data_IF_307068831573
#
_entry.id   IF_307068831573
#
_cell.length_a   1.000
_cell.length_b   1.000
_cell.length_c   1.000
_cell.angle_alpha   90.00
_cell.angle_beta   90.00
_cell.angle_gamma   90.00
#
_symmetry.space_group_name_H-M   'P 1'
#
loop_
_entity.id
_entity.type
_entity.pdbx_description
1 polymer ?
#
# COMPACT_ATOMS: atom_id res chain seq x y z
N UNK A 1 -25.50 9.39 -15.17
CA UNK A 1 -24.50 8.63 -14.34
C UNK A 1 -23.14 8.82 -15.41
N UNK A 2 -22.09 9.58 -15.23
CA UNK A 2 -20.79 10.22 -15.41
C UNK A 2 -20.24 9.14 -15.13
N UNK A 3 -19.83 7.91 -16.30
CA UNK A 3 -18.47 7.02 -15.88
C UNK A 3 -17.40 7.95 -16.09
N UNK A 4 -16.89 8.49 -14.39
CA UNK A 4 -15.54 9.43 -14.47
C UNK A 4 -14.41 8.53 -14.59
N UNK A 5 -13.77 8.75 -15.70
CA UNK A 5 -12.23 7.91 -15.74
C UNK A 5 -11.31 8.50 -14.62
N UNK A 6 -10.80 7.38 -14.19
CA UNK A 6 -9.50 7.89 -13.00
C UNK A 6 -8.19 8.14 -13.97
N UNK A 7 -7.30 8.83 -13.48
CA UNK A 7 -6.57 9.50 -14.24
C UNK A 7 -5.76 8.23 -15.39
N UNK A 8 -5.19 9.51 -16.20
CA UNK A 8 -4.65 8.89 -17.45
C UNK A 8 -3.17 7.61 -17.31
N UNK A 9 -2.74 8.08 -16.22
CA UNK A 9 -1.53 6.57 -15.51
C UNK A 9 -1.32 6.46 -13.86
N UNK A 10 -2.46 5.85 -13.26
CA UNK A 10 -2.09 5.22 -12.08
C UNK A 10 -1.59 4.34 -12.27
N UNK A 11 0.09 4.62 -11.18
CA UNK A 11 0.74 3.32 -10.68
C UNK A 11 0.56 2.96 -9.72
N UNK A 12 0.71 0.97 -9.26
CA UNK A 12 0.78 0.96 -8.13
C UNK A 12 2.29 0.16 -7.40
N UNK A 13 2.76 0.56 -6.22
CA UNK A 13 3.75 0.24 -5.65
C UNK A 13 3.41 -0.53 -4.31
N UNK A 14 3.44 -2.04 -4.41
CA UNK A 14 3.26 -2.80 -3.31
C UNK A 14 4.25 -3.31 -2.43
N UNK A 15 4.71 -2.59 -1.55
CA UNK A 15 5.74 -2.79 -0.35
C UNK A 15 5.47 -3.57 0.44
N UNK A 16 6.22 -5.34 -0.12
CA UNK A 16 6.39 -6.70 0.52
C UNK A 16 7.75 -6.71 0.91
N UNK A 17 8.39 -6.24 1.20
CA UNK A 17 9.88 -6.21 2.07
C UNK A 17 10.35 -5.98 3.59
N UNK A 18 9.39 -6.23 4.23
CA UNK A 18 9.00 -6.24 5.47
C UNK A 18 9.37 -7.17 5.90
N UNK A 19 10.55 -7.51 7.21
CA UNK A 19 10.69 -8.66 7.98
C UNK A 19 9.70 -9.11 8.92
N UNK A 20 8.83 -8.18 9.03
CA UNK A 20 7.68 -8.14 10.12
C UNK A 20 8.08 -8.80 11.80
N UNK A 21 9.23 -8.46 11.71
CA UNK A 21 10.00 -9.20 13.39
C UNK A 21 9.15 -9.12 14.33
N UNK A 22 8.23 -8.02 14.70
CA UNK A 22 7.55 -7.83 15.75
C UNK A 22 6.15 -9.16 16.04
N UNK A 23 5.81 -9.14 15.02
CA UNK A 23 4.67 -9.94 14.61
C UNK A 23 5.11 -11.82 14.56
N UNK A 24 6.45 -11.74 14.42
CA UNK A 24 6.94 -13.43 13.81
C UNK A 24 7.04 -14.12 14.75
N UNK A 25 7.31 -14.19 15.96
CA UNK A 25 7.09 -15.13 17.23
C UNK A 25 5.36 -15.55 17.44
N UNK A 26 4.63 -14.80 17.10
CA UNK A 26 3.29 -15.00 17.29
C UNK A 26 2.48 -15.93 16.09
N UNK A 27 3.31 -15.33 14.99
CA UNK A 27 2.74 -16.29 13.34
C UNK A 27 3.23 -17.34 13.78
N UNK A 28 4.95 -17.58 14.32
CA UNK A 28 5.34 -19.00 14.25
C UNK A 28 4.87 -19.84 15.73
N UNK A 29 4.56 -19.10 16.09
CA UNK A 29 3.32 -19.92 17.48
C UNK A 29 2.13 -20.59 16.37
N UNK A 30 1.73 -19.34 16.21
CA UNK A 30 0.16 -19.79 15.07
C UNK A 30 0.32 -21.24 14.30
N UNK A 31 1.28 -21.05 13.33
CA UNK A 31 1.54 -21.76 12.12
C UNK A 31 2.70 -22.75 12.47
N UNK A 32 3.35 -22.78 13.66
CA UNK A 32 4.16 -23.80 13.91
C UNK A 32 5.40 -23.89 12.84
N UNK A 33 5.96 -22.78 12.00
CA UNK A 33 6.86 -22.19 11.47
C UNK A 33 7.25 -20.85 11.27
N UNK A 34 8.11 -20.31 11.04
CA UNK A 34 8.28 -18.57 10.67
C UNK A 34 8.23 -18.48 9.18
N UNK A 35 7.25 -17.52 9.28
CA UNK A 35 6.45 -16.92 7.64
C UNK A 35 6.37 -15.70 7.87
N UNK A 36 6.75 -14.22 6.72
CA UNK A 36 6.79 -13.40 6.70
C UNK A 36 4.98 -12.82 6.98
N UNK A 37 4.83 -11.86 7.83
CA UNK A 37 3.52 -11.72 7.84
C UNK A 37 2.67 -11.28 6.57
N UNK A 38 3.41 -10.80 5.51
CA UNK A 38 2.20 -10.61 4.01
C UNK A 38 1.88 -12.27 3.30
N UNK A 39 2.70 -12.94 3.90
CA UNK A 39 2.44 -14.25 3.13
C UNK A 39 1.32 -15.32 4.07
N UNK A 40 0.86 -14.66 5.46
CA UNK A 40 0.09 -15.22 5.89
C UNK A 40 -1.28 -15.47 5.34
N UNK A 41 -1.95 -16.30 5.40
CA UNK A 41 -4.09 -16.09 5.26
C UNK A 41 -4.49 -16.00 6.94
N UNK A 42 -4.56 -15.01 6.75
CA UNK A 42 -5.46 -14.73 8.13
C UNK A 42 -6.82 -15.08 8.07
N UNK A 43 -7.47 -14.86 6.61
CA UNK A 43 -8.54 -15.26 6.61
C UNK A 43 -9.22 -15.10 5.38
N UNK A 44 -9.76 -16.13 4.86
CA UNK A 44 -10.09 -17.39 3.66
C UNK A 44 -8.74 -17.89 3.29
N UNK A 45 -8.72 -18.20 2.25
CA UNK A 45 -7.47 -18.50 1.60
C UNK A 45 -6.42 -18.59 0.74
N UNK A 46 -6.36 -16.89 1.05
CA UNK A 46 -5.24 -15.17 0.07
C UNK A 46 -4.71 -15.66 0.95
N UNK A 47 -3.45 -15.05 0.88
CA UNK A 47 -2.34 -14.07 1.57
C UNK A 47 -2.68 -12.73 2.02
N UNK A 48 -2.04 -11.89 2.63
CA UNK A 48 -2.04 -10.56 2.83
C UNK A 48 -1.54 -9.75 1.51
N UNK A 49 -0.73 -10.10 1.04
CA UNK A 49 -0.04 -9.71 -0.27
C UNK A 49 -0.89 -10.03 -1.14
N UNK A 50 -1.78 -11.20 -1.58
CA UNK A 50 -2.89 -11.57 -2.81
C UNK A 50 -3.81 -11.02 -2.25
N UNK A 51 -4.57 -10.54 -0.98
CA UNK A 51 -5.54 -9.50 -1.40
C UNK A 51 -5.07 -7.95 -1.18
N UNK A 52 -3.39 -7.52 -1.40
CA UNK A 52 -3.01 -6.53 -1.70
C UNK A 52 -3.07 -6.10 -3.32
N UNK A 53 -2.69 -7.06 -4.03
CA UNK A 53 -2.33 -7.16 -5.64
C UNK A 53 -3.88 -6.99 -6.00
N UNK A 54 -5.10 -7.89 -5.28
CA UNK A 54 -6.53 -7.23 -6.07
C UNK A 54 -7.05 -6.33 -5.72
N UNK A 55 -6.79 -5.47 -4.44
CA UNK A 55 -6.97 -4.26 -4.46
C UNK A 55 -5.83 -3.44 -5.08
N UNK A 56 -4.70 -3.51 -5.73
CA UNK A 56 -4.19 -2.88 -6.85
C UNK A 56 -4.01 -3.37 -7.94
N UNK A 57 -5.21 -3.99 -8.66
CA UNK A 57 -5.77 -3.94 -9.80
C UNK A 57 -6.80 -4.20 -10.05
N UNK A 58 -7.85 -3.41 -8.87
CA UNK A 58 -8.76 -2.70 -8.83
C UNK A 58 -8.51 -1.07 -8.73
N UNK A 59 -7.62 -0.34 -8.49
CA UNK A 59 -7.08 0.89 -8.50
C UNK A 59 -6.51 1.21 -9.47
N UNK A 60 -5.44 0.44 -10.47
CA UNK A 60 -4.31 0.41 -11.48
C UNK A 60 -4.97 -0.47 -12.56
N UNK A 61 -4.00 -0.26 -13.54
CA UNK A 61 -3.91 -1.54 -14.68
C UNK A 61 -3.11 -2.58 -13.92
N UNK A 62 -3.15 -3.42 -14.09
CA UNK A 62 -1.76 -4.77 -13.41
C UNK A 62 -0.57 -4.81 -14.03
N UNK A 63 -0.31 -4.40 -15.24
CA UNK A 63 0.77 -4.15 -16.10
C UNK A 63 1.48 -2.88 -15.21
N UNK A 64 0.92 -1.96 -14.52
CA UNK A 64 1.47 -0.78 -14.17
C UNK A 64 1.47 -0.66 -12.57
N UNK A 65 1.93 -2.27 -12.09
CA UNK A 65 2.41 -2.92 -10.66
C UNK A 65 3.66 -2.81 -10.73
N UNK A 66 4.28 -2.19 -9.30
CA UNK A 66 5.96 -2.59 -8.75
C UNK A 66 5.09 -3.26 -7.77
N UNK A 67 5.97 -4.84 -7.24
CA UNK A 67 5.94 -4.90 -6.16
C UNK A 67 7.60 -5.27 -5.75
N UNK A 68 7.47 -4.66 -4.53
CA UNK A 68 8.99 -5.05 -3.99
C UNK A 68 9.16 -5.63 -2.79
N UNK A 69 9.85 -6.65 -2.59
CA UNK A 69 10.33 -7.75 -2.14
C UNK A 69 11.39 -8.14 -1.75
N UNK A 70 11.79 -8.45 -0.26
CA UNK A 70 12.87 -8.44 0.48
C UNK A 70 13.55 -10.13 -0.45
N UNK A 71 14.70 -9.80 -0.79
CA UNK A 71 15.32 -11.19 -1.77
C UNK A 71 15.51 -12.36 -0.42
N UNK A 72 15.63 -12.02 0.36
CA UNK A 72 15.62 -13.58 1.48
C UNK A 72 13.75 -13.68 1.44
N UNK A 73 12.86 -13.49 1.31
CA UNK A 73 11.59 -13.76 1.22
C UNK A 73 11.27 -14.36 -0.76
N UNK A 74 12.34 -14.75 -1.14
CA UNK A 74 11.76 -15.08 -3.10
C UNK A 74 11.08 -16.55 -2.36
N UNK A 75 11.79 -17.46 -2.02
CA UNK A 75 10.52 -18.91 -1.76
C UNK A 75 9.14 -18.60 -1.30
N UNK A 76 8.89 -17.54 -0.32
CA UNK A 76 7.57 -18.00 -0.03
C UNK A 76 6.77 -16.85 -1.21
N UNK A 77 7.15 -15.85 -1.79
CA UNK A 77 6.74 -15.35 -2.84
C UNK A 77 6.44 -16.39 -4.17
N UNK A 78 7.45 -17.40 -4.31
CA UNK A 78 7.33 -18.31 -5.52
C UNK A 78 6.02 -19.11 -5.45
N UNK A 79 5.52 -19.06 -3.62
CA UNK A 79 4.10 -20.48 -3.62
C UNK A 79 2.78 -19.50 -3.84
N UNK A 80 3.14 -18.02 -4.03
CA UNK A 80 1.85 -17.06 -3.88
C UNK A 80 1.62 -16.80 -5.41
N UNK A 81 2.62 -16.79 -6.34
CA UNK A 81 2.56 -16.36 -7.95
C UNK A 81 1.96 -17.19 -8.47
N UNK A 82 1.22 -16.36 -9.14
CA UNK A 82 0.52 -17.16 -10.54
C UNK A 82 0.83 -16.79 -11.78
N UNK A 83 1.13 -18.01 -13.00
CA UNK A 83 1.43 -17.07 -14.13
C UNK A 83 0.77 -15.92 -14.54
N UNK A 84 0.00 -15.33 -13.99
CA UNK A 84 -1.46 -14.31 -14.83
C UNK A 84 -0.71 -13.57 -13.65
N UNK A 85 -0.14 -13.31 -13.37
CA UNK A 85 0.95 -11.82 -11.74
C UNK A 85 1.31 -11.10 -13.10
N UNK A 86 0.86 -10.22 -13.83
CA UNK A 86 0.90 -8.87 -14.33
C UNK A 86 1.46 -8.12 -13.49
N UNK A 87 2.85 -7.16 -14.09
CA UNK A 87 3.35 -6.07 -13.42
C UNK A 87 5.34 -6.56 -13.28
N UNK A 88 5.98 -5.82 -12.33
CA UNK A 88 7.15 -5.53 -12.27
C UNK A 88 7.28 -6.20 -10.71
N UNK A 89 8.37 -7.03 -10.23
CA UNK A 89 8.70 -7.76 -9.11
C UNK A 89 10.62 -6.79 -9.48
N UNK A 90 10.85 -6.40 -8.09
CA UNK A 90 11.66 -5.94 -7.26
C UNK A 90 12.54 -6.50 -6.17
N UNK A 91 13.27 -7.13 -6.53
CA UNK A 91 13.75 -7.47 -5.15
C UNK A 91 14.89 -6.76 -4.95
N UNK A 92 14.47 -6.13 -3.17
CA UNK A 92 15.78 -5.41 -2.33
C UNK A 92 16.27 -6.18 -1.70
N UNK A 93 17.63 -6.05 -2.37
CA UNK A 93 19.18 -7.17 -1.92
C UNK A 93 18.55 -6.87 0.07
N UNK A 94 18.48 -6.25 0.28
CA UNK A 94 18.89 -6.33 1.95
C UNK A 94 17.46 -5.32 2.49
N UNK A 95 16.61 -5.22 3.76
CA UNK A 95 15.97 -4.72 4.15
C UNK A 95 16.58 -3.12 4.69
N UNK A 96 16.26 -2.20 4.20
CA UNK A 96 16.59 -0.99 4.31
C UNK A 96 15.76 0.07 5.18
N UNK A 97 14.48 -0.60 5.41
CA UNK A 97 13.25 0.11 6.34
C UNK A 97 12.26 0.69 4.77
N UNK A 98 11.36 1.40 5.48
CA UNK A 98 10.09 1.65 4.28
C UNK A 98 10.81 2.89 3.18
N UNK A 99 11.99 3.68 3.45
CA UNK A 99 12.23 5.01 2.47
C UNK A 99 12.90 4.67 1.58
N UNK A 100 14.02 3.47 1.29
CA UNK A 100 14.83 2.78 0.24
C UNK A 100 13.79 2.16 -0.24
N UNK A 101 12.81 1.30 0.06
CA UNK A 101 11.90 0.42 0.11
C UNK A 101 10.82 0.94 -1.48
N UNK A 102 10.04 2.47 -0.80
CA UNK A 102 9.39 3.48 -1.31
C UNK A 102 10.47 4.00 -2.58
N UNK A 103 11.90 4.36 -2.49
CA UNK A 103 12.54 5.27 -3.57
C UNK A 103 13.11 4.70 -4.61
N UNK A 104 13.41 3.42 -4.79
CA UNK A 104 13.50 2.36 -5.72
C UNK A 104 12.23 2.00 -6.87
N UNK A 105 11.28 1.52 -6.12
CA UNK A 105 10.55 1.65 -7.07
C UNK A 105 9.91 3.03 -7.61
N UNK A 106 9.57 3.99 -7.04
CA UNK A 106 9.46 5.07 -7.64
C UNK A 106 10.20 5.96 -8.79
N UNK A 107 11.77 5.45 -8.57
CA UNK A 107 12.86 5.64 -9.37
C UNK A 107 12.50 5.48 -10.97
N UNK A 108 12.00 3.70 -10.90
CA UNK A 108 11.65 2.72 -11.91
C UNK A 108 10.13 3.36 -12.99
N UNK A 109 9.16 3.74 -11.73
CA UNK A 109 7.78 4.58 -11.78
C UNK A 109 8.02 5.55 -12.97
N UNK A 110 9.15 6.32 -11.80
CA UNK A 110 9.50 7.96 -13.15
C UNK A 110 10.34 7.64 -14.24
N UNK A 111 10.69 6.68 -14.11
CA UNK A 111 11.11 6.81 -15.98
C UNK A 111 10.41 5.96 -16.87
N UNK A 112 9.57 5.63 -16.75
CA UNK A 112 8.53 4.76 -17.64
C UNK A 112 7.37 5.79 -18.05
N UNK A 113 6.86 6.41 -16.48
CA UNK A 113 6.03 7.32 -16.61
C UNK A 113 6.10 8.46 -15.21
N UNK A 114 6.66 9.80 -16.12
CA UNK A 114 7.07 10.87 -15.24
C UNK A 114 5.98 11.47 -14.52
N UNK A 115 4.91 11.45 -15.43
CA UNK A 115 3.48 11.82 -14.47
C UNK A 115 2.73 11.43 -14.26
N UNK A 116 3.01 10.12 -13.61
CA UNK A 116 1.84 8.93 -12.98
C UNK A 116 1.78 9.44 -11.38
N UNK A 117 0.23 8.94 -11.00
CA UNK A 117 0.41 9.06 -9.99
C UNK A 117 0.49 8.07 -9.63
N UNK A 118 1.28 7.96 -7.86
CA UNK A 118 1.42 6.09 -7.74
C UNK A 118 0.89 5.93 -6.08
N UNK A 119 0.35 5.03 -6.22
CA UNK A 119 -0.23 4.29 -4.81
C UNK A 119 0.81 3.14 -4.29
N UNK A 120 1.27 4.05 -2.89
CA UNK A 120 1.98 3.06 -2.31
C UNK A 120 1.07 1.98 -1.29
N UNK A 121 1.22 0.80 -1.32
CA UNK A 121 0.20 -0.20 -0.96
C UNK A 121 1.63 -1.20 -0.25
N UNK A 122 1.32 -1.10 1.38
CA UNK A 122 2.28 -1.95 2.69
C UNK A 122 1.21 -3.23 2.31
N UNK A 123 1.97 -4.41 1.90
CA UNK A 123 1.40 -5.75 1.65
C UNK A 123 1.05 -6.35 3.29
N UNK A 124 1.09 -5.91 4.00
CA UNK A 124 1.07 -6.67 5.44
C UNK A 124 -0.31 -5.50 5.94
N UNK A 125 -1.30 -5.09 5.51
CA UNK A 125 -2.04 -4.36 6.26
C UNK A 125 -3.43 -5.51 5.96
N UNK A 126 -3.95 -5.52 7.06
CA UNK A 126 -5.36 -6.12 6.92
C UNK A 126 -6.48 -4.57 6.40
N UNK A 127 -7.48 -5.38 5.25
CA UNK A 127 -8.52 -4.02 5.07
C UNK A 127 -9.65 -4.87 4.61
N UNK A 128 -10.30 -4.61 5.54
CA UNK A 128 -11.95 -4.91 5.49
C UNK A 128 -12.89 -4.08 5.92
N UNK A 129 -14.20 -3.69 5.15
CA UNK A 129 -14.49 -3.99 3.87
C UNK A 129 -13.12 -3.53 2.46
N UNK A 130 -13.17 -4.32 1.58
CA UNK A 130 -11.78 -4.08 0.51
C UNK A 130 -12.15 -3.11 -0.59
N UNK A 131 -13.40 -2.73 -0.61
CA UNK A 131 -14.52 -2.10 -1.76
C UNK A 131 -14.38 -0.60 -1.29
N UNK A 132 -14.59 -0.80 0.10
CA UNK A 132 -14.44 0.87 0.27
C UNK A 132 -13.06 1.35 0.73
N UNK A 133 -11.72 0.69 1.20
CA UNK A 133 -10.73 1.24 0.38
C UNK A 133 -10.36 1.40 -0.71
N UNK A 134 -10.68 0.50 -1.66
CA UNK A 134 -10.58 1.15 -3.01
C UNK A 134 -11.18 1.87 -3.47
N UNK A 135 -12.68 2.25 -2.97
CA UNK A 135 -13.29 3.71 -3.31
C UNK A 135 -12.71 4.62 -2.84
N UNK A 136 -11.87 4.55 -1.51
CA UNK A 136 -11.58 5.90 -1.28
C UNK A 136 -10.08 6.37 -1.43
N UNK A 137 -9.21 4.96 -1.80
CA UNK A 137 -8.09 5.20 -2.77
C UNK A 137 -8.34 5.92 -3.95
N UNK A 138 -9.20 5.48 -4.92
CA UNK A 138 -9.77 6.18 -6.11
C UNK A 138 -9.95 7.85 -5.49
N UNK A 139 -10.87 8.51 -4.61
CA UNK A 139 -11.03 8.96 -4.16
C UNK A 139 -10.03 10.27 -3.82
N UNK A 140 -8.74 10.00 -3.38
CA UNK A 140 -7.55 10.40 -3.27
C UNK A 140 -6.66 10.61 -4.80
N UNK A 141 -6.57 9.82 -5.79
CA UNK A 141 -6.34 9.64 -6.83
C UNK A 141 -6.81 10.67 -7.45
N UNK A 142 -7.85 10.86 -7.55
CA UNK A 142 -8.41 11.88 -8.11
C UNK A 142 -8.25 13.23 -7.44
N UNK A 143 -8.04 13.82 -6.21
CA UNK A 143 -7.68 14.74 -5.74
C UNK A 143 -5.97 15.10 -5.54
N UNK A 144 -5.28 14.17 -6.02
CA UNK A 144 -3.93 14.14 -6.29
C UNK A 144 -3.88 15.28 -7.73
N UNK A 145 -4.88 15.06 -8.76
CA UNK A 145 -4.79 15.29 -10.32
C UNK A 145 -5.37 17.15 -9.69
N UNK A 146 -5.82 18.09 -9.42
CA UNK A 146 -6.11 19.15 -8.96
C UNK A 146 -4.85 19.62 -7.60
N UNK A 147 -4.44 18.74 -7.18
CA UNK A 147 -3.64 18.80 -6.17
C UNK A 147 -2.23 18.53 -6.51
N UNK A 148 -1.49 18.90 -7.77
CA UNK A 148 -0.33 18.46 -8.06
C UNK A 148 0.59 18.82 -7.34
N UNK A 149 1.09 18.98 -6.48
CA UNK A 149 2.14 19.53 -5.65
C UNK A 149 2.19 18.88 -4.29
N UNK A 150 1.19 18.07 -4.04
CA UNK A 150 0.62 17.26 -2.24
C UNK A 150 1.03 16.60 -2.45
N UNK A 151 1.36 15.29 -1.59
CA UNK A 151 0.83 14.07 -1.41
C UNK A 151 -0.71 13.85 -0.24
N UNK A 152 -1.20 13.05 -0.84
CA UNK A 152 -2.33 12.37 -0.04
C UNK A 152 -2.18 11.28 1.15
N UNK A 153 -1.97 11.67 2.60
CA UNK A 153 -1.98 10.05 3.70
C UNK A 153 -3.44 10.02 3.52
N UNK A 154 -3.41 8.72 3.92
CA UNK A 154 -4.97 7.67 4.21
C UNK A 154 -5.15 8.00 5.75
N UNK A 155 -5.71 8.26 6.35
CA UNK A 155 -5.87 8.58 7.91
C UNK A 155 -7.36 7.26 8.00
N UNK A 156 -7.05 7.14 9.54
CA UNK A 156 -8.32 5.88 9.64
C UNK A 156 -8.54 6.51 11.13
N UNK A 157 -10.02 6.53 11.86
CA UNK A 157 -10.57 6.75 12.95
C UNK A 157 -9.59 6.05 13.91
N UNK A 158 -9.04 6.65 14.91
CA UNK A 158 -8.56 5.38 16.27
C UNK A 158 -9.52 4.92 16.89
N UNK A 159 -9.45 3.99 17.07
CA UNK A 159 -10.75 2.88 17.89
C UNK A 159 -10.21 3.35 19.32
N UNK A 160 -8.39 3.51 20.23
CA UNK A 160 -7.74 3.42 20.78
C UNK A 160 -6.50 4.04 20.15
N UNK A 161 -5.69 4.77 21.84
CA UNK A 161 -4.34 5.21 21.75
C UNK A 161 -3.72 4.02 21.11
N UNK A 162 -2.96 3.94 20.47
CA UNK A 162 -1.60 2.96 19.82
C UNK A 162 -0.75 3.53 19.53
N UNK A 163 0.79 3.47 20.37
CA UNK A 163 2.08 4.13 20.55
C UNK A 163 2.54 3.65 18.89
N UNK A 164 2.02 2.14 18.54
CA UNK A 164 3.07 1.78 17.55
C UNK A 164 2.58 2.34 16.58
N UNK A 165 1.55 3.37 16.15
CA UNK A 165 1.41 4.15 14.99
C UNK A 165 1.90 5.12 14.38
N UNK A 166 1.84 6.11 13.39
CA UNK A 166 1.85 7.29 13.32
C UNK A 166 -0.01 8.32 13.47
N UNK A 167 0.15 9.26 13.79
CA UNK A 167 -1.02 9.86 14.47
C UNK A 167 -1.09 11.06 13.57
N UNK A 168 -2.21 11.82 12.94
CA UNK A 168 -2.47 12.81 12.02
C UNK A 168 -3.13 13.53 12.49
N UNK A 169 -2.78 15.23 13.13
CA UNK A 169 -3.37 15.93 13.46
C UNK A 169 -4.01 16.29 12.40
N UNK A 170 -5.37 16.70 11.85
CA UNK A 170 -5.94 16.74 11.01
C UNK A 170 -6.37 18.42 11.08
N UNK A 171 -6.13 19.53 9.81
CA UNK A 171 -6.60 20.76 9.84
C UNK A 171 -7.27 21.11 9.06
N UNK A 172 -7.73 22.26 8.23
CA UNK A 172 -8.66 22.37 7.47
C UNK A 172 -9.02 22.04 6.14
N UNK A 173 -10.33 22.20 5.58
CA UNK A 173 -10.72 21.65 4.41
C UNK A 173 -9.60 22.36 3.35
N UNK A 174 -9.32 21.76 2.08
CA UNK A 174 -8.80 22.01 1.22
C UNK A 174 -9.83 21.79 -0.09
N UNK A 175 -10.48 20.96 0.08
CA UNK A 175 -11.18 20.75 -1.24
C UNK A 175 -11.91 19.30 -1.12
N UNK A 176 -12.89 18.81 -1.93
CA UNK A 176 -13.73 17.78 -1.68
C UNK A 176 -13.70 16.99 -3.24
N UNK A 177 -13.60 15.73 -2.83
CA UNK A 177 -13.38 14.34 -4.14
C UNK A 177 -14.79 13.53 -3.70
N UNK A 178 -15.18 13.04 -4.62
CA UNK A 178 -16.52 12.22 -4.34
C UNK A 178 -17.02 12.39 -3.26
N UNK A 179 -17.56 13.51 -2.74
CA UNK A 179 -18.09 13.78 -1.67
C UNK A 179 -17.78 13.12 -0.48
N UNK A 180 -16.51 13.30 -0.23
CA UNK A 180 -15.27 13.51 0.91
C UNK A 180 -14.66 14.26 0.84
N UNK A 181 -14.18 15.11 1.91
CA UNK A 181 -13.61 16.37 2.15
C UNK A 181 -11.75 16.15 2.55
N UNK A 182 -11.28 17.00 1.27
CA UNK A 182 -9.88 16.50 1.88
C UNK A 182 -9.42 17.77 2.50
N UNK A 183 -8.52 17.09 3.86
CA UNK A 183 -8.26 17.98 4.60
C UNK A 183 -6.51 18.11 4.69
N UNK A 184 -6.38 19.02 5.48
CA UNK A 184 -4.77 19.31 5.31
C UNK A 184 -4.16 19.03 6.23
N UNK A 185 -3.09 18.22 6.67
CA UNK A 185 -2.70 17.61 7.83
C UNK A 185 -1.87 18.62 8.32
N UNK A 186 -1.71 19.30 9.76
CA UNK A 186 -1.50 19.97 10.50
C UNK A 186 -0.10 19.79 11.55
N UNK A 187 -0.50 18.42 11.47
CA UNK A 187 0.98 17.78 11.65
C UNK A 187 1.41 16.05 12.25
N UNK A 188 2.53 15.62 11.77
CA UNK A 188 2.44 13.98 11.65
C UNK A 188 3.79 13.99 12.59
N UNK A 189 2.70 12.62 13.94
CA UNK A 189 3.46 12.55 15.00
C UNK A 189 3.94 11.01 14.74
N UNK A 190 5.17 10.29 14.80
CA UNK A 190 5.37 9.04 14.62
C UNK A 190 5.53 8.30 15.27
N UNK A 191 4.75 7.62 16.61
CA UNK A 191 4.76 6.66 17.52
C UNK A 191 4.86 7.84 18.72
N UNK A 192 4.07 8.36 19.56
CA UNK A 192 4.07 9.56 20.27
C UNK A 192 4.26 8.62 21.59
N UNK A 193 5.11 9.54 22.66
CA UNK A 193 5.43 8.90 23.62
C UNK A 193 4.22 9.26 24.79
#
# INVERSE_FOLDING_TARGET
MAVQTLPSSVWSIVLAGGEGERIRPSIQQWLGYPVPKQYCTFVGTRSMLQHTWDRADQIGMPRKKVTVVGRTHQQNLEHHCTRQDEGTLIFQPRNCDTAPGVFLPLTYVRAWDPHAVVVLLPADHFICPEDRFVAAVRRAVRAVEFLSDQMILMGVRPSHLELDYGWIAVGGVLGWSGGAAIRRIQSFIEKPE
#
